data_IF_223547345255
#
_entry.id   IF_223547345255
#
_cell.length_a   1.000
_cell.length_b   1.000
_cell.length_c   1.000
_cell.angle_alpha   90.00
_cell.angle_beta   90.00
_cell.angle_gamma   90.00
#
_symmetry.space_group_name_H-M   'P 1'
#
loop_
_entity.id
_entity.type
_entity.pdbx_description
1 polymer ?
#
# COMPACT_ATOMS: atom_id res chain seq x y z
N UNK A 1 0.98 -36.13 1.44
CA UNK A 1 1.40 -35.61 2.53
C UNK A 1 2.97 -36.01 2.83
N UNK A 2 3.81 -36.67 2.20
CA UNK A 2 5.00 -36.85 2.18
C UNK A 2 5.93 -35.64 0.97
N UNK A 3 5.04 -35.49 -0.12
CA UNK A 3 6.06 -34.11 -1.16
C UNK A 3 5.20 -33.04 -0.94
N UNK A 4 4.15 -32.81 0.13
CA UNK A 4 4.47 -31.53 1.58
C UNK A 4 5.55 -31.36 1.94
N UNK A 5 6.10 -32.18 2.73
CA UNK A 5 7.11 -32.24 3.61
C UNK A 5 7.99 -32.03 2.61
N UNK A 6 8.39 -32.55 2.05
CA UNK A 6 9.59 -32.74 0.90
C UNK A 6 9.82 -31.27 0.46
N UNK A 7 8.33 -30.43 0.34
CA UNK A 7 8.51 -29.02 -0.50
C UNK A 7 8.92 -28.15 0.87
N UNK A 8 8.48 -28.37 1.73
CA UNK A 8 8.68 -27.79 3.25
C UNK A 8 10.07 -27.50 4.06
N UNK A 9 10.58 -29.12 3.80
CA UNK A 9 12.37 -29.28 4.11
C UNK A 9 13.39 -28.70 3.19
N UNK A 10 13.23 -28.48 1.84
CA UNK A 10 13.50 -28.09 0.98
C UNK A 10 13.45 -26.15 0.69
N UNK A 11 12.14 -26.05 1.12
CA UNK A 11 12.08 -24.81 1.32
C UNK A 11 12.75 -23.82 2.80
N UNK A 12 13.08 -25.18 3.99
CA UNK A 12 13.47 -24.58 5.35
C UNK A 12 15.04 -24.85 4.61
N UNK A 13 15.36 -25.56 4.01
CA UNK A 13 16.94 -26.24 3.78
C UNK A 13 17.67 -24.55 2.70
N UNK A 14 16.92 -24.00 2.43
CA UNK A 14 17.74 -22.81 1.63
C UNK A 14 18.29 -21.83 2.55
N UNK A 15 17.57 -21.95 3.80
CA UNK A 15 17.63 -21.22 5.05
C UNK A 15 19.13 -21.83 5.89
N UNK A 16 19.88 -22.57 5.37
CA UNK A 16 20.78 -22.95 5.72
C UNK A 16 22.02 -22.34 6.03
N UNK A 17 22.43 -21.30 6.09
CA UNK A 17 23.47 -20.34 5.91
C UNK A 17 24.97 -20.64 6.37
N UNK A 18 25.82 -20.67 5.30
CA UNK A 18 26.99 -20.89 5.05
C UNK A 18 27.43 -19.51 5.08
N UNK A 19 28.24 -19.42 6.51
CA UNK A 19 29.72 -18.44 6.73
C UNK A 19 29.24 -17.08 6.28
N UNK A 20 28.68 -16.62 6.21
CA UNK A 20 28.29 -14.84 5.83
C UNK A 20 28.82 -14.05 6.47
N UNK A 21 29.74 -13.43 5.99
CA UNK A 21 30.61 -11.64 6.13
C UNK A 21 30.02 -11.08 7.16
N UNK A 22 30.78 -10.19 8.39
CA UNK A 22 30.58 -9.41 9.42
C UNK A 22 29.49 -8.08 9.08
N UNK A 23 28.92 -7.99 7.78
CA UNK A 23 28.03 -7.09 7.51
C UNK A 23 26.75 -6.95 7.95
N UNK A 24 26.01 -6.25 8.64
CA UNK A 24 24.11 -6.35 8.90
C UNK A 24 23.53 -6.82 7.82
N UNK A 25 22.92 -7.74 7.72
CA UNK A 25 22.36 -8.05 6.51
C UNK A 25 20.52 -7.63 5.98
N UNK A 26 20.32 -7.63 7.63
CA UNK A 26 19.07 -7.66 8.07
C UNK A 26 18.93 -5.46 8.40
N UNK A 27 17.51 -5.45 7.68
CA UNK A 27 17.34 -3.70 8.04
C UNK A 27 15.58 -3.89 8.63
N UNK A 28 15.50 -3.42 9.50
CA UNK A 28 14.14 -2.90 10.09
C UNK A 28 13.59 -1.75 9.36
N UNK A 29 12.97 -1.43 9.09
CA UNK A 29 11.75 -0.06 8.35
C UNK A 29 10.56 0.35 8.66
N UNK A 30 10.34 1.33 9.15
CA UNK A 30 8.99 1.98 9.39
C UNK A 30 8.53 2.70 8.19
N UNK A 31 7.59 2.52 7.55
CA UNK A 31 6.88 3.27 6.61
C UNK A 31 6.18 4.46 7.42
N UNK A 32 6.79 5.47 6.96
CA UNK A 32 6.20 6.58 8.08
C UNK A 32 5.21 7.13 7.31
N UNK A 33 5.40 7.55 5.61
CA UNK A 33 4.06 7.74 4.70
C UNK A 33 2.75 6.93 4.70
N UNK A 34 3.02 6.04 5.22
CA UNK A 34 1.37 4.93 5.32
C UNK A 34 0.75 5.73 6.73
N UNK A 35 1.30 6.21 7.67
CA UNK A 35 0.52 6.63 8.64
C UNK A 35 -0.25 7.89 7.81
N UNK A 36 -0.14 8.61 7.17
CA UNK A 36 -0.68 9.62 6.54
C UNK A 36 -1.33 9.37 5.49
N UNK A 37 -1.74 8.24 4.75
CA UNK A 37 -2.20 7.63 3.51
C UNK A 37 -3.57 7.89 3.51
N UNK A 38 -4.30 9.14 2.95
CA UNK A 38 -5.37 9.24 2.86
C UNK A 38 -5.87 9.04 1.37
N UNK A 39 -5.20 8.81 0.38
CA UNK A 39 -5.47 8.28 -0.55
C UNK A 39 -6.04 6.78 -0.49
N UNK A 40 -5.86 5.85 0.18
CA UNK A 40 -6.43 4.47 0.56
C UNK A 40 -6.76 4.73 1.90
N UNK A 41 -5.80 4.00 2.84
CA UNK A 41 -6.61 4.20 4.08
C UNK A 41 -5.01 4.43 5.20
N UNK A 42 -4.80 4.90 6.47
CA UNK A 42 -3.62 4.69 7.18
C UNK A 42 -3.32 3.68 7.51
N UNK A 43 -2.11 2.99 7.71
CA UNK A 43 -1.60 2.32 8.83
C UNK A 43 -0.25 2.45 9.27
N UNK A 44 0.06 1.78 10.34
CA UNK A 44 1.43 1.63 11.20
C UNK A 44 1.81 -0.33 10.12
N UNK A 45 2.90 0.80 9.21
CA UNK A 45 3.19 -0.30 8.27
C UNK A 45 5.13 -0.84 8.62
N UNK A 46 5.48 -1.71 9.26
CA UNK A 46 6.74 -2.34 9.01
C UNK A 46 7.13 -3.33 8.15
N UNK A 47 8.58 -2.72 7.99
CA UNK A 47 9.32 -3.28 6.68
C UNK A 47 10.30 -4.27 7.20
N UNK A 48 10.81 -5.51 6.62
CA UNK A 48 12.06 -6.39 6.86
C UNK A 48 12.47 -6.18 5.68
N UNK A 49 13.59 -5.72 5.26
CA UNK A 49 14.82 -6.00 4.45
C UNK A 49 15.51 -6.59 4.61
N UNK A 50 15.79 -7.94 3.76
CA UNK A 50 17.61 -8.83 3.80
C UNK A 50 18.17 -8.76 2.52
N UNK A 51 19.24 -8.23 2.43
CA UNK A 51 20.48 -8.41 1.88
C UNK A 51 20.66 -9.40 1.25
N UNK A 52 20.27 -10.14 0.02
CA UNK A 52 20.86 -11.47 -0.51
C UNK A 52 22.64 -11.28 -1.09
N UNK A 53 23.09 -10.35 -1.32
CA UNK A 53 24.23 -10.10 -1.76
C UNK A 53 24.20 -8.41 -2.14
N UNK A 54 25.31 -8.00 -2.50
CA UNK A 54 25.66 -6.45 -2.72
C UNK A 54 24.81 -5.74 -3.28
N UNK A 55 24.39 -6.49 -4.58
CA UNK A 55 23.52 -5.76 -5.43
C UNK A 55 21.94 -6.28 -5.34
N UNK A 56 21.59 -6.87 -4.63
CA UNK A 56 19.89 -7.48 -4.47
C UNK A 56 19.71 -7.82 -3.03
N UNK A 57 18.34 -7.55 -2.71
CA UNK A 57 17.87 -7.75 -1.44
C UNK A 57 16.18 -8.09 -1.64
N UNK A 58 15.97 -8.72 -0.73
CA UNK A 58 14.21 -8.59 -0.82
C UNK A 58 14.04 -7.99 0.37
N UNK A 59 12.64 -7.05 0.30
CA UNK A 59 11.75 -6.41 1.04
C UNK A 59 10.64 -6.85 1.86
N UNK A 60 9.83 -7.34 2.46
CA UNK A 60 8.93 -7.65 3.26
C UNK A 60 8.21 -6.72 4.28
N UNK A 61 6.57 -5.90 3.69
CA UNK A 61 6.24 -5.27 4.69
C UNK A 61 4.80 -5.82 4.98
N UNK A 62 4.72 -5.26 6.27
CA UNK A 62 3.32 -5.29 5.91
C UNK A 62 2.58 -4.11 7.52
N UNK A 63 1.17 -4.11 6.94
CA UNK A 63 0.23 -2.85 8.14
C UNK A 63 -0.44 -3.19 8.52
N UNK A 64 -1.41 -2.35 9.38
CA UNK A 64 -2.48 -2.64 10.16
C UNK A 64 -2.91 -1.25 9.96
N UNK A 65 -4.33 -1.48 9.65
CA UNK A 65 -4.90 -0.09 10.07
C UNK A 65 -5.04 0.05 11.29
N UNK A 66 -4.87 1.36 11.69
CA UNK A 66 -5.22 1.49 13.57
C UNK A 66 -6.00 2.55 13.98
N UNK A 67 -6.17 3.71 12.67
CA UNK A 67 -6.98 4.62 13.08
C UNK A 67 -7.96 4.75 11.85
N UNK A 68 -9.12 5.53 11.69
CA UNK A 68 -9.62 6.22 10.78
C UNK A 68 -9.97 7.90 10.34
N UNK A 69 -9.54 8.36 9.43
CA UNK A 69 -9.21 9.54 9.04
C UNK A 69 -10.79 10.36 8.59
N UNK A 70 -11.59 8.89 8.10
CA UNK A 70 -12.82 9.74 7.36
C UNK A 70 -13.75 9.36 8.41
N UNK A 71 -13.86 8.64 9.63
CA UNK A 71 -15.20 8.08 10.11
C UNK A 71 -16.69 8.77 10.30
N UNK A 72 -17.37 8.29 9.27
CA UNK A 72 -18.48 8.59 9.94
C UNK A 72 -19.44 8.26 10.96
N UNK A 73 -20.55 9.23 11.53
CA UNK A 73 -21.29 9.18 12.40
C UNK A 73 -22.09 7.89 13.00
N UNK A 74 -22.62 7.51 11.49
CA UNK A 74 -23.19 6.23 11.30
C UNK A 74 -21.80 5.23 11.02
N UNK A 75 -22.14 3.86 11.58
CA UNK A 75 -21.64 3.06 11.42
C UNK A 75 -21.80 2.12 11.38
N UNK A 76 -22.05 1.17 9.96
CA UNK A 76 -22.31 0.16 9.09
C UNK A 76 -21.59 -0.79 9.54
N UNK A 77 -20.17 -0.44 9.16
CA UNK A 77 -18.87 -1.47 9.13
C UNK A 77 -18.18 -0.83 9.87
N UNK A 78 -17.07 -1.30 10.63
CA UNK A 78 -16.16 -0.98 11.94
C UNK A 78 -14.94 -0.75 10.70
N UNK A 79 -14.08 0.38 10.82
CA UNK A 79 -13.21 0.20 9.58
C UNK A 79 -11.69 -0.54 10.24
N UNK A 80 -11.66 -1.55 9.38
CA UNK A 80 -10.41 -2.28 9.33
C UNK A 80 -9.37 -2.55 7.78
N UNK A 81 -8.62 -2.38 7.88
CA UNK A 81 -7.05 -2.83 6.68
C UNK A 81 -5.96 -3.63 7.21
N UNK A 82 -5.54 -3.66 6.15
CA UNK A 82 -4.44 -4.77 6.10
C UNK A 82 -3.34 -4.38 4.76
N UNK A 83 -2.47 -3.75 4.70
CA UNK A 83 -1.54 -3.78 3.56
C UNK A 83 -0.38 -4.88 3.88
N UNK A 84 0.11 -5.64 2.54
CA UNK A 84 1.10 -6.30 2.45
C UNK A 84 2.12 -5.93 1.27
N UNK A 85 3.29 -6.00 1.24
CA UNK A 85 4.08 -5.67 0.07
C UNK A 85 5.60 -6.67 -0.52
N UNK A 86 6.04 -7.48 -1.16
CA UNK A 86 6.59 -8.00 -1.23
C UNK A 86 7.94 -7.38 -2.53
N UNK A 87 8.69 -6.73 -2.34
CA UNK A 87 9.62 -6.10 -3.15
C UNK A 87 11.35 -6.90 -3.23
N UNK A 88 11.25 -7.18 -4.64
CA UNK A 88 12.81 -7.55 -4.73
C UNK A 88 13.44 -6.81 -5.41
N UNK A 89 14.84 -6.30 -4.87
CA UNK A 89 15.34 -4.63 -5.28
C UNK A 89 17.01 -4.56 -5.29
N UNK A 90 17.04 -4.47 -6.26
CA UNK A 90 18.45 -4.17 -7.09
C UNK A 90 19.22 -2.58 -7.10
N UNK A 91 20.07 -3.05 -6.84
CA UNK A 91 21.27 -1.37 -6.24
C UNK A 91 22.28 -1.10 -7.29
N UNK A 92 21.14 -0.24 -8.43
CA UNK A 92 22.03 0.02 -9.52
C UNK A 92 24.01 0.53 -9.54
N UNK A 93 23.68 1.52 -8.11
CA UNK A 93 24.92 1.72 -8.17
C UNK A 93 26.27 1.32 -7.88
N UNK A 94 25.95 -0.16 -6.92
CA UNK A 94 26.92 -1.24 -6.63
C UNK A 94 27.10 -1.83 -7.34
N UNK A 95 26.19 -2.52 -8.83
CA UNK A 95 26.46 -3.04 -9.68
C UNK A 95 27.50 -2.44 -10.77
N UNK A 96 27.32 -1.56 -11.04
CA UNK A 96 28.06 -0.17 -11.86
C UNK A 96 29.70 -0.57 -11.46
N UNK A 97 29.52 -0.07 -10.13
CA UNK A 97 30.91 0.49 -9.64
C UNK A 97 31.83 -0.78 -8.84
N UNK A 98 30.53 -1.84 -8.87
CA UNK A 98 31.32 -3.39 -8.72
C UNK A 98 31.67 -3.46 -7.20
N UNK A 99 30.74 -2.65 -6.12
CA UNK A 99 31.23 -2.08 -5.16
C UNK A 99 30.51 -3.19 -4.00
N UNK A 100 31.30 -3.86 -3.17
CA UNK A 100 30.87 -5.27 -2.10
C UNK A 100 30.37 -4.00 -0.71
N UNK A 101 30.62 -2.75 0.00
CA UNK A 101 30.56 -2.22 1.21
C UNK A 101 29.66 -1.07 0.47
N UNK A 102 28.44 -1.10 1.82
CA UNK A 102 27.67 -0.01 1.71
C UNK A 102 28.20 1.43 1.78
N UNK A 103 27.39 2.53 0.74
CA UNK A 103 27.99 3.62 0.80
C UNK A 103 26.88 4.29 1.74
N UNK A 104 26.73 5.40 2.26
CA UNK A 104 25.96 6.66 2.30
C UNK A 104 25.27 6.53 1.42
N UNK A 105 24.61 6.25 -0.02
CA UNK A 105 23.87 6.82 -1.06
C UNK A 105 23.43 5.86 -1.77
N UNK A 106 22.93 5.00 -1.90
CA UNK A 106 22.39 3.81 -2.53
C UNK A 106 21.18 3.48 -3.50
N UNK A 107 21.26 4.37 -4.37
CA UNK A 107 19.88 3.87 -5.37
C UNK A 107 19.32 2.63 -5.81
N UNK A 108 18.16 2.78 -6.05
CA UNK A 108 18.02 1.37 -6.71
C UNK A 108 16.54 1.37 -7.20
N UNK A 109 16.08 0.32 -7.97
CA UNK A 109 14.97 -0.07 -8.37
C UNK A 109 14.09 -1.28 -8.50
N UNK A 110 13.26 -1.75 -8.00
CA UNK A 110 12.53 -2.67 -7.12
C UNK A 110 11.54 -2.53 -8.33
N UNK A 111 10.84 -4.37 -7.43
CA UNK A 111 9.45 -5.10 -8.47
C UNK A 111 8.89 -5.42 -7.56
N UNK A 112 7.57 -4.65 -7.00
CA UNK A 112 7.14 -4.58 -5.98
C UNK A 112 5.54 -5.42 -6.14
N UNK A 113 5.50 -6.39 -5.71
CA UNK A 113 3.88 -7.29 -5.92
C UNK A 113 3.06 -6.35 -4.31
N UNK A 114 2.11 -6.31 -4.46
CA UNK A 114 1.52 -5.73 -3.09
C UNK A 114 -0.21 -6.23 -3.37
N UNK A 115 -0.56 -6.48 -1.79
CA UNK A 115 -2.02 -6.92 -1.67
C UNK A 115 -2.82 -5.63 -0.48
N UNK A 116 -3.60 -5.37 -1.04
CA UNK A 116 -4.34 -4.06 0.17
C UNK A 116 -5.50 -4.71 0.44
N UNK A 117 -6.05 -4.90 1.45
CA UNK A 117 -7.82 -5.32 1.98
C UNK A 117 -7.98 -4.05 3.07
N UNK A 118 -9.41 -3.42 2.52
CA UNK A 118 -10.34 -2.33 3.64
C UNK A 118 -11.06 -2.95 3.62
N UNK A 119 -12.29 -2.51 5.04
CA UNK A 119 -13.64 -1.88 4.93
C UNK A 119 -13.87 -0.80 5.88
N UNK A 120 -14.90 -0.27 5.01
CA UNK A 120 -15.15 1.36 6.19
C UNK A 120 -16.27 1.26 5.92
N UNK A 121 -16.82 2.66 6.64
CA UNK A 121 -18.17 3.10 6.60
C UNK A 121 -17.88 4.29 5.15
N UNK A 122 -18.20 4.44 4.31
CA UNK A 122 -18.33 5.32 3.33
C UNK A 122 -20.01 6.50 3.48
N UNK A 123 -19.60 7.31 2.71
CA UNK A 123 -21.20 8.29 2.58
C UNK A 123 -21.04 8.65 0.87
N UNK A 124 -22.20 8.59 0.20
CA UNK A 124 -22.83 9.02 -1.17
C UNK A 124 -23.59 10.47 -0.21
N UNK A 125 -23.13 11.33 -1.34
CA UNK A 125 -24.27 12.53 -1.77
C UNK A 125 -25.02 12.48 -3.21
N UNK A 126 -26.40 12.50 -3.10
CA UNK A 126 -27.16 12.54 -4.63
C UNK A 126 -27.97 12.69 -4.61
N UNK A 127 -28.62 13.12 -5.93
CA UNK A 127 -30.31 13.66 -5.95
C UNK A 127 -30.52 12.57 -7.10
N UNK A 128 -32.21 12.82 -7.33
CA UNK A 128 -33.26 12.11 -7.80
C UNK A 128 -33.15 13.11 -9.36
N UNK A 129 -33.07 12.44 -10.46
CA UNK A 129 -32.83 12.89 -11.70
C UNK A 129 -34.03 13.65 -12.01
N UNK A 130 -35.17 13.24 -11.57
CA UNK A 130 -36.58 13.67 -12.14
C UNK A 130 -36.45 14.97 -11.58
N UNK A 131 -36.33 15.66 -10.51
CA UNK A 131 -36.43 16.75 -10.01
C UNK A 131 -35.54 18.05 -9.63
N UNK A 132 -34.70 17.37 -11.05
CA UNK A 132 -33.74 18.40 -11.30
C UNK A 132 -33.60 20.37 -11.39
N UNK A 133 -35.50 20.51 -11.61
CA UNK A 133 -36.30 21.47 -11.74
C UNK A 133 -36.80 22.33 -10.88
N UNK A 134 -36.23 22.05 -9.92
CA UNK A 134 -37.02 22.38 -8.56
C UNK A 134 -35.51 22.45 -7.16
N UNK A 135 -35.10 23.88 -7.49
CA UNK A 135 -34.36 23.87 -6.39
C UNK A 135 -33.15 22.80 -5.85
N UNK A 136 -32.23 22.60 -6.59
CA UNK A 136 -31.17 21.94 -6.35
C UNK A 136 -30.73 21.40 -5.18
N UNK A 137 -30.45 22.53 -4.57
CA UNK A 137 -30.07 22.55 -2.86
C UNK A 137 -31.13 21.61 -2.03
N UNK A 138 -32.19 21.26 -2.28
CA UNK A 138 -33.52 21.23 -1.36
C UNK A 138 -33.82 19.69 -1.27
N UNK A 139 -33.29 19.24 -2.26
CA UNK A 139 -33.28 17.45 -2.53
C UNK A 139 -31.82 16.44 -3.08
N UNK A 140 -30.95 17.24 -1.56
CA UNK A 140 -29.51 16.31 -1.75
C UNK A 140 -29.85 14.78 -0.35
N UNK A 141 -29.85 14.17 -1.06
CA UNK A 141 -29.93 12.74 -0.23
C UNK A 141 -28.74 12.44 0.37
N UNK A 142 -28.09 12.35 1.48
CA UNK A 142 -26.89 11.76 2.22
C UNK A 142 -27.49 9.88 2.41
N UNK A 143 -26.49 8.99 1.31
CA UNK A 143 -26.50 7.82 2.20
C UNK A 143 -25.18 7.01 2.71
N UNK A 144 -25.27 6.35 3.31
CA UNK A 144 -24.36 5.86 4.15
C UNK A 144 -24.49 4.39 4.25
N UNK A 145 -23.22 3.88 3.41
CA UNK A 145 -22.74 2.14 2.72
C UNK A 145 -21.60 1.91 3.43
N UNK A 146 -21.87 0.40 3.86
CA UNK A 146 -20.75 -0.62 4.00
C UNK A 146 -19.70 -0.34 2.84
N UNK A 147 -18.55 -0.29 2.83
CA UNK A 147 -17.19 -0.23 1.61
C UNK A 147 -16.57 -1.75 1.81
N UNK A 148 -16.08 -2.29 1.31
CA UNK A 148 -15.18 -3.36 0.96
C UNK A 148 -14.29 -3.23 -0.16
N UNK A 149 -12.71 -2.80 -0.40
CA UNK A 149 -12.33 -2.86 -1.26
C UNK A 149 -10.99 -3.90 -0.84
N UNK A 150 -10.46 -4.38 -1.96
CA UNK A 150 -9.70 -5.31 -2.28
C UNK A 150 -8.71 -5.15 -3.26
N UNK A 151 -7.39 -4.52 -2.90
CA UNK A 151 -6.46 -4.10 -4.26
C UNK A 151 -5.09 -5.27 -4.42
N UNK A 152 -5.31 -5.98 -5.52
CA UNK A 152 -3.45 -6.37 -5.74
C UNK A 152 -3.15 -5.92 -6.88
N UNK A 153 -1.89 -6.04 -6.80
CA UNK A 153 -1.18 -5.54 -8.05
C UNK A 153 0.55 -5.44 -8.40
N UNK A 154 0.57 -4.72 -9.09
CA UNK A 154 2.82 -4.80 -9.09
C UNK A 154 3.16 -3.53 -9.91
N UNK A 155 3.89 -3.32 -9.19
CA UNK A 155 4.58 -1.91 -8.86
C UNK A 155 6.09 -1.99 -9.44
N UNK A 156 6.61 -0.73 -10.34
CA UNK A 156 7.96 -0.81 -10.57
C UNK A 156 8.20 0.16 -9.89
N UNK A 157 9.23 0.34 -8.65
CA UNK A 157 9.59 1.41 -7.32
C UNK A 157 11.02 1.21 -7.99
N UNK A 158 11.22 2.47 -7.46
CA UNK A 158 12.60 3.89 -7.57
C UNK A 158 12.66 4.42 -5.78
N UNK A 159 13.98 4.03 -5.65
CA UNK A 159 14.16 4.72 -4.71
C UNK A 159 15.88 5.12 -4.17
N UNK A 160 15.56 5.67 -2.82
CA UNK A 160 17.48 5.44 -2.69
C UNK A 160 17.47 5.59 -1.45
N UNK A 161 17.94 4.64 -1.06
CA UNK A 161 18.70 4.24 0.56
C UNK A 161 19.75 5.13 0.85
N UNK A 162 19.08 6.16 2.19
CA UNK A 162 20.25 6.64 2.82
C UNK A 162 21.01 6.09 3.90
N UNK A 163 22.10 5.90 4.23
CA UNK A 163 22.59 5.69 5.54
C UNK A 163 23.60 6.81 5.99
N UNK A 164 23.17 7.00 7.62
CA UNK A 164 23.55 8.51 8.11
C UNK A 164 24.04 7.94 9.44
N UNK A 165 24.77 9.11 10.24
CA UNK A 165 25.30 8.41 11.70
C UNK A 165 26.99 8.28 11.49
N UNK A 166 27.51 7.85 11.90
CA UNK A 166 28.73 7.72 12.22
C UNK A 166 28.99 6.04 12.21
N UNK A 167 28.09 5.10 13.00
CA UNK A 167 28.23 3.95 12.46
C UNK A 167 27.01 3.72 11.02
N UNK A 168 26.56 4.39 10.81
CA UNK A 168 25.76 4.34 8.98
C UNK A 168 24.49 3.17 9.42
N UNK A 169 24.06 2.80 10.71
CA UNK A 169 23.18 2.10 11.26
C UNK A 169 21.83 2.35 10.61
N UNK A 170 21.18 3.93 10.83
CA UNK A 170 20.34 4.57 10.53
C UNK A 170 20.29 4.73 8.79
N UNK A 171 18.55 4.30 8.88
CA UNK A 171 18.19 4.80 7.05
C UNK A 171 16.94 5.93 7.19
N UNK A 172 16.87 6.43 6.04
CA UNK A 172 16.37 7.08 5.43
C UNK A 172 16.25 6.57 4.00
N UNK A 173 14.71 6.32 3.52
CA UNK A 173 14.39 5.85 2.30
C UNK A 173 13.15 6.65 1.42
N UNK A 174 13.51 7.66 0.90
CA UNK A 174 12.73 8.15 0.02
C UNK A 174 12.64 7.18 -1.14
N UNK A 175 11.11 6.90 -1.82
CA UNK A 175 10.69 5.93 -3.03
C UNK A 175 9.62 6.64 -3.54
N UNK A 176 9.52 5.90 -4.78
CA UNK A 176 8.13 6.04 -5.27
C UNK A 176 7.99 5.06 -6.23
N UNK A 177 6.64 5.51 -7.36
CA UNK A 177 6.75 4.62 -8.45
C UNK A 177 5.47 4.41 -8.99
N UNK A 178 5.52 3.85 -10.16
CA UNK A 178 3.99 3.20 -10.63
C UNK A 178 3.88 2.25 -11.51
N UNK A 179 2.56 1.23 -11.62
CA UNK A 179 2.51 0.52 -11.48
C UNK A 179 1.06 0.07 -12.01
N UNK A 180 0.32 -1.23 -12.21
CA UNK A 180 -0.69 -1.52 -12.25
C UNK A 180 -1.81 -2.34 -11.42
N UNK A 181 -3.04 -2.14 -10.84
CA UNK A 181 -3.56 -2.49 -9.82
C UNK A 181 -4.96 -3.89 -10.42
N UNK A 182 -5.51 -4.07 -9.80
CA UNK A 182 -6.80 -4.55 -10.08
C UNK A 182 -7.91 -3.93 -8.46
N UNK A 183 -8.77 -3.68 -8.49
CA UNK A 183 -9.17 -3.59 -7.44
C UNK A 183 -10.42 -3.93 -7.52
N UNK A 184 -10.73 -4.46 -6.55
CA UNK A 184 -12.83 -5.16 -6.31
C UNK A 184 -13.16 -4.20 -5.06
N UNK A 185 -14.19 -3.15 -5.55
CA UNK A 185 -14.58 -3.01 -4.78
C UNK A 185 -16.09 -3.53 -4.32
N UNK A 186 -17.08 -3.64 -3.18
CA UNK A 186 -18.26 -3.84 -2.70
C UNK A 186 -19.27 -2.99 -1.72
N UNK A 187 -20.02 -2.60 -2.07
CA UNK A 187 -20.99 -1.76 -1.35
C UNK A 187 -21.63 -2.54 -0.76
N UNK A 188 -22.66 -2.52 0.27
CA UNK A 188 -23.89 -2.89 1.62
C UNK A 188 -24.29 -2.14 1.72
N UNK A 189 -25.49 -2.12 1.77
CA UNK A 189 -26.79 -1.02 2.27
C UNK A 189 -27.02 0.18 1.12
N UNK A 190 -26.47 0.31 0.50
CA UNK A 190 -26.31 1.29 -0.77
C UNK A 190 -27.28 1.45 -1.15
N UNK A 191 -27.78 2.52 -1.00
CA UNK A 191 -29.17 2.88 -1.59
C UNK A 191 -29.26 3.52 -2.77
N UNK A 192 -28.40 4.49 -3.21
CA UNK A 192 -28.56 4.69 -4.59
C UNK A 192 -28.54 4.08 -5.81
N UNK A 193 -29.02 4.29 -6.40
CA UNK A 193 -29.51 4.44 -7.88
C UNK A 193 -29.54 4.63 -8.94
N UNK A 194 -28.31 4.25 -9.90
CA UNK A 194 -27.87 4.88 -10.75
C UNK A 194 -28.75 5.65 -12.19
N UNK A 195 -29.63 4.63 -12.09
CA UNK A 195 -31.13 4.62 -13.51
C UNK A 195 -31.80 5.78 -12.81
N UNK A 196 -31.83 6.33 -11.29
CA UNK A 196 -32.99 7.21 -10.71
C UNK A 196 -32.28 8.26 -10.41
N UNK A 197 -30.95 8.39 -9.99
CA UNK A 197 -30.14 9.23 -8.82
C UNK A 197 -29.10 9.47 -9.75
N UNK A 198 -28.28 10.85 -9.47
CA UNK A 198 -26.75 11.37 -9.60
C UNK A 198 -26.48 11.42 -8.74
N UNK A 199 -24.93 11.87 -8.66
CA UNK A 199 -24.20 11.99 -7.84
C UNK A 199 -23.90 13.45 -7.99
N UNK A 200 -23.87 13.80 -6.62
CA UNK A 200 -23.95 15.25 -6.20
C UNK A 200 -22.34 15.60 -6.54
N UNK A 201 -21.21 16.52 -7.15
CA UNK A 201 -20.10 16.22 -6.94
C UNK A 201 -19.25 17.46 -6.67
N UNK A 202 -20.18 18.62 -6.08
CA UNK A 202 -19.73 19.68 -5.34
C UNK A 202 -19.22 19.76 -3.83
N UNK A 203 -20.03 18.44 -3.54
CA UNK A 203 -19.29 18.24 -1.83
C UNK A 203 -18.33 17.04 -1.62
N UNK A 204 -18.08 16.86 -2.23
CA UNK A 204 -17.15 15.22 -2.90
C UNK A 204 -15.43 15.58 -2.43
N UNK A 205 -14.82 14.75 -1.63
CA UNK A 205 -13.10 14.73 -2.16
C UNK A 205 -12.84 14.09 -3.36
N UNK A 206 -11.73 14.22 -4.33
CA UNK A 206 -11.76 14.04 -5.61
C UNK A 206 -11.62 12.77 -5.24
N UNK A 207 -11.43 11.81 -4.56
CA UNK A 207 -11.39 10.39 -4.59
C UNK A 207 -12.60 9.32 -4.38
N UNK A 208 -13.76 9.80 -3.48
CA UNK A 208 -14.94 9.27 -2.61
C UNK A 208 -15.65 8.87 -3.87
N UNK A 209 -15.94 9.46 -5.17
CA UNK A 209 -16.43 8.79 -6.10
C UNK A 209 -15.85 7.54 -6.67
N UNK A 210 -14.94 7.21 -6.52
CA UNK A 210 -14.23 6.00 -7.04
C UNK A 210 -14.38 4.71 -5.79
N UNK A 211 -15.41 4.84 -4.98
CA UNK A 211 -15.74 3.78 -3.98
C UNK A 211 -17.20 2.94 -3.80
N UNK A 212 -17.57 3.38 -5.44
CA UNK A 212 -18.78 2.49 -5.63
C UNK A 212 -18.41 1.29 -6.36
N UNK A 213 -19.05 0.24 -6.68
CA UNK A 213 -18.90 -1.11 -6.94
C UNK A 213 -18.09 -1.54 -9.12
N UNK A 214 -18.95 -0.33 -9.53
CA UNK A 214 -18.84 -0.02 -10.96
C UNK A 214 -17.31 0.00 -11.27
N UNK A 215 -16.61 1.32 -10.25
CA UNK A 215 -15.31 1.10 -10.05
C UNK A 215 -14.33 0.56 -9.69
N UNK A 216 -14.77 -0.87 -9.73
CA UNK A 216 -14.24 -2.14 -10.02
C UNK A 216 -13.33 -2.14 -10.96
N UNK A 217 -12.34 -2.50 -11.19
CA UNK A 217 -11.74 -2.98 -11.91
C UNK A 217 -10.21 -2.54 -11.85
N UNK A 218 -8.78 -2.48 -13.59
CA UNK A 218 -7.82 -2.64 -13.28
C UNK A 218 -7.34 -0.85 -13.73
N UNK A 219 -6.65 -0.28 -12.60
CA UNK A 219 -6.35 0.94 -12.62
C UNK A 219 -4.69 1.21 -12.56
N UNK A 220 -4.15 2.39 -13.10
CA UNK A 220 -2.84 2.70 -13.05
C UNK A 220 -2.63 2.66 -11.23
N UNK A 221 -1.38 2.31 -10.82
CA UNK A 221 -1.07 3.23 -9.66
C UNK A 221 0.15 3.86 -9.41
N UNK A 222 -0.16 4.96 -8.62
CA UNK A 222 1.05 5.95 -8.46
C UNK A 222 1.27 6.31 -6.94
N UNK A 223 2.67 5.95 -6.38
CA UNK A 223 2.63 6.02 -5.02
C UNK A 223 3.91 6.86 -4.89
N UNK A 224 4.55 7.30 -3.60
CA UNK A 224 5.63 8.36 -3.31
C UNK A 224 5.71 7.75 -1.64
N UNK A 225 6.73 7.50 -0.66
CA UNK A 225 7.05 6.87 -0.14
C UNK A 225 8.45 7.61 0.35
N UNK A 226 8.46 7.42 2.23
CA UNK A 226 9.41 7.25 2.94
C UNK A 226 9.55 6.49 3.86
N UNK A 227 10.91 5.61 4.19
CA UNK A 227 11.02 4.88 5.17
C UNK A 227 12.23 5.48 6.16
N UNK A 228 11.74 5.28 7.49
CA UNK A 228 12.99 5.32 8.37
C UNK A 228 13.49 4.17 9.03
N UNK A 229 14.49 3.68 9.17
CA UNK A 229 15.06 2.53 9.55
C UNK A 229 16.45 2.37 10.35
N UNK A 230 17.09 0.94 10.71
CA UNK A 230 17.76 0.33 10.79
C UNK A 230 18.78 -0.72 11.19
N UNK A 231 19.60 -0.77 10.28
CA UNK A 231 20.85 -2.12 9.94
C UNK A 231 21.07 -2.79 11.68
N UNK A 232 20.23 -3.74 11.43
CA UNK A 232 20.83 -4.87 12.77
C UNK A 232 22.31 -4.87 12.53
#
# INVERSE_FOLDING_TARGET
MKKTLSFLILFVATLIFAQEAKEGKWVLKLNATQLLDFATFPTVQFSVERKLNPYFSINTEAGFQVYDLHKVDSTVLKSRGFKTNLEGRFYISKFFHKRTKSNRNEPFVGLQFFYRKDQTTDVLFYYDKSNVQNNYLENIYRDYFGLKTTALGVNITLGNQFSFGKSKKFILEPYGGFGFLNRKIKNTHLQFDETKHEIDSENQDLFRNNNLEKYSGRDGNVFFGLRIGYVL
#
